data_IF_672410835124
#
_entry.id   IF_672410835124
#
_cell.length_a   1.000
_cell.length_b   1.000
_cell.length_c   1.000
_cell.angle_alpha   90.00
_cell.angle_beta   90.00
_cell.angle_gamma   90.00
#
_symmetry.space_group_name_H-M   'P 1'
#
loop_
_entity.id
_entity.type
_entity.pdbx_description
1 polymer ?
#
# COMPACT_ATOMS: atom_id res chain seq x y z
N UNK A 1 -18.53 -5.44 -9.79
CA UNK A 1 -17.62 -4.39 -9.68
C UNK A 1 -17.70 -4.56 -8.97
N UNK A 2 -16.58 -4.28 -8.19
CA UNK A 2 -15.84 -3.75 -6.44
C UNK A 2 -14.99 -2.25 -6.80
N UNK A 3 -15.75 -1.30 -6.54
CA UNK A 3 -15.16 0.04 -6.44
C UNK A 3 -14.21 0.66 -5.49
N UNK A 4 -14.19 -0.11 -4.75
CA UNK A 4 -12.92 -0.55 -3.48
C UNK A 4 -11.86 -1.13 -3.56
N UNK A 5 -11.43 -1.45 -4.88
CA UNK A 5 -10.19 -1.76 -5.29
C UNK A 5 -9.45 -1.07 -6.30
N UNK A 6 -8.25 -1.31 -5.48
CA UNK A 6 -6.96 0.10 -6.62
C UNK A 6 -5.96 -0.54 -6.13
N UNK A 7 -4.78 0.38 -6.70
CA UNK A 7 -3.63 0.34 -6.32
C UNK A 7 -3.33 1.53 -5.30
N UNK A 8 -2.46 0.77 -4.46
CA UNK A 8 -1.78 0.90 -2.92
C UNK A 8 -1.63 2.82 -3.62
N UNK A 9 -0.74 3.45 -5.01
CA UNK A 9 -0.30 4.60 -5.09
C UNK A 9 -1.57 5.30 -5.29
N UNK A 10 -2.45 4.81 -4.82
CA UNK A 10 -3.85 5.53 -5.34
C UNK A 10 -5.09 5.99 -3.87
N UNK A 11 -3.96 5.72 -3.15
CA UNK A 11 -5.01 5.78 -1.68
C UNK A 11 -4.66 7.43 -1.06
N UNK A 12 -5.40 7.86 -0.35
CA UNK A 12 -5.46 9.11 0.40
C UNK A 12 -5.34 8.82 1.73
N UNK A 13 -4.98 10.26 2.36
CA UNK A 13 -4.56 10.35 3.68
C UNK A 13 -5.48 9.57 4.54
N UNK A 14 -5.15 8.67 5.37
CA UNK A 14 -6.59 8.50 6.24
C UNK A 14 -7.17 7.07 5.64
N UNK A 15 -6.64 6.36 4.55
CA UNK A 15 -7.62 5.41 3.79
C UNK A 15 -6.51 4.40 4.69
N UNK A 16 -7.68 3.25 4.67
CA UNK A 16 -7.00 2.11 5.38
C UNK A 16 -7.25 1.11 4.58
N UNK A 17 -6.70 0.16 4.12
CA UNK A 17 -6.69 -0.58 3.06
C UNK A 17 -6.23 -1.83 3.58
N UNK A 18 -6.76 -3.43 2.73
CA UNK A 18 -5.98 -4.42 3.20
C UNK A 18 -5.56 -4.90 1.55
N UNK A 19 -4.22 -5.52 1.90
CA UNK A 19 -3.60 -5.90 0.77
C UNK A 19 -4.62 -7.50 0.20
N UNK A 20 -4.50 -7.00 -1.30
CA UNK A 20 -5.21 -8.10 -2.12
C UNK A 20 -4.50 -8.97 -2.96
N UNK A 21 -3.31 -8.82 -3.45
CA UNK A 21 -2.52 -9.13 -4.13
C UNK A 21 -0.94 -8.09 -4.23
N UNK A 22 0.48 -8.51 -4.47
CA UNK A 22 1.42 -8.16 -5.28
C UNK A 22 1.54 -8.40 -6.19
N UNK A 23 2.32 -7.68 -7.32
CA UNK A 23 2.45 -7.97 -8.65
C UNK A 23 3.48 -9.13 -8.54
N UNK A 24 3.54 -10.02 -8.76
CA UNK A 24 4.73 -11.59 -9.04
C UNK A 24 5.71 -11.21 -9.88
N UNK A 25 5.78 -10.59 -10.54
CA UNK A 25 6.61 -9.95 -11.36
C UNK A 25 7.23 -8.55 -10.81
N UNK A 26 7.28 -8.29 -9.92
CA UNK A 26 7.66 -7.15 -9.13
C UNK A 26 8.79 -7.03 -8.58
N UNK A 27 10.04 -6.38 -8.50
CA UNK A 27 11.19 -6.81 -7.97
C UNK A 27 11.00 -6.25 -6.50
N UNK A 28 10.20 -5.57 -6.17
CA UNK A 28 9.59 -5.13 -4.96
C UNK A 28 8.96 -5.89 -3.96
N UNK A 29 8.60 -7.26 -4.64
CA UNK A 29 7.47 -8.14 -4.04
C UNK A 29 8.24 -8.89 -2.79
N UNK A 30 9.34 -9.36 -3.42
CA UNK A 30 10.15 -9.94 -2.47
C UNK A 30 10.92 -9.21 -0.70
N UNK A 31 10.76 -7.82 -1.56
CA UNK A 31 11.15 -6.51 -0.40
C UNK A 31 9.59 -6.31 0.98
N UNK A 32 9.12 -6.80 0.01
CA UNK A 32 7.52 -6.13 0.75
C UNK A 32 7.36 -7.21 1.59
N UNK A 33 7.25 -8.82 1.02
CA UNK A 33 7.63 -9.90 1.63
C UNK A 33 7.97 -9.61 3.42
N UNK A 34 9.19 -9.15 2.79
CA UNK A 34 10.60 -8.86 4.02
C UNK A 34 9.99 -8.57 5.55
N UNK A 35 9.70 -7.15 5.00
CA UNK A 35 8.66 -6.10 5.71
C UNK A 35 7.62 -6.93 6.42
N UNK A 36 7.05 -7.84 5.82
CA UNK A 36 5.62 -8.61 6.74
C UNK A 36 4.54 -8.15 5.62
N UNK A 37 4.81 -7.24 4.94
CA UNK A 37 3.30 -7.02 3.69
C UNK A 37 2.76 -8.18 3.08
N UNK A 38 1.77 -8.75 3.26
CA UNK A 38 1.56 -10.32 2.77
C UNK A 38 0.26 -9.88 2.21
N UNK A 39 -0.40 -10.96 1.83
CA UNK A 39 -2.05 -10.77 1.51
C UNK A 39 -2.53 -10.68 3.09
N UNK A 40 -3.89 -9.59 3.04
CA UNK A 40 -4.40 -9.34 3.97
C UNK A 40 -3.71 -8.32 4.89
N UNK A 41 -2.59 -7.80 4.11
CA UNK A 41 -2.20 -7.06 5.40
C UNK A 41 -2.92 -5.93 5.35
N UNK A 42 -3.34 -4.98 6.38
CA UNK A 42 -3.92 -3.78 6.86
C UNK A 42 -3.11 -3.02 6.41
N UNK A 43 -2.85 -1.40 5.68
CA UNK A 43 -2.03 -0.70 5.63
C UNK A 43 -2.96 0.91 5.63
N UNK A 44 -2.61 1.81 6.40
CA UNK A 44 -2.78 2.81 6.53
C UNK A 44 -2.16 4.09 5.79
N UNK A 45 -2.91 4.53 4.88
CA UNK A 45 -1.76 6.18 4.16
C UNK A 45 -1.79 7.10 5.56
N UNK A 46 -0.53 6.99 6.48
CA UNK A 46 -1.05 8.57 6.70
C UNK A 46 0.36 9.66 6.84
N UNK A 47 0.76 9.37 5.44
CA UNK A 47 1.88 11.11 4.98
C UNK A 47 1.83 11.16 4.08
N UNK A 48 2.10 11.92 2.86
CA UNK A 48 2.31 12.25 1.62
C UNK A 48 3.67 13.29 1.70
N UNK A 49 4.54 13.05 0.79
CA UNK A 49 5.73 14.15 0.70
C UNK A 49 5.47 15.16 0.11
N UNK A 50 6.15 16.10 -0.01
CA UNK A 50 5.45 17.89 -0.73
C UNK A 50 5.77 17.23 -2.08
N UNK A 51 5.92 16.11 -2.66
CA UNK A 51 5.92 16.26 -4.17
C UNK A 51 4.49 14.32 -4.66
N UNK A 52 4.08 14.25 -2.84
CA UNK A 52 3.45 13.11 -3.36
C UNK A 52 4.30 11.97 -3.56
N UNK A 53 5.48 11.63 -3.49
CA UNK A 53 6.53 10.41 -3.26
C UNK A 53 7.60 10.88 -3.18
N UNK A 54 7.89 10.27 -2.24
CA UNK A 54 7.05 8.74 -1.74
C UNK A 54 5.95 9.23 -0.73
N UNK A 55 5.13 7.76 -0.87
CA UNK A 55 4.42 8.46 0.93
C UNK A 55 4.63 7.47 1.68
N UNK A 56 4.31 7.88 2.92
CA UNK A 56 4.44 6.73 4.28
C UNK A 56 3.15 5.93 4.36
N UNK A 57 3.70 4.92 4.93
CA UNK A 57 2.33 3.73 5.09
C UNK A 57 2.36 3.66 6.55
N UNK A 58 1.48 3.32 7.48
CA UNK A 58 1.33 2.76 8.53
C UNK A 58 0.91 1.27 8.80
N UNK A 59 2.01 0.20 8.50
CA UNK A 59 2.21 -1.30 8.22
C UNK A 59 2.83 -1.87 9.54
N UNK A 60 1.70 -2.74 10.29
CA UNK A 60 2.12 -3.69 11.26
C UNK A 60 3.07 -2.57 12.30
N UNK A 61 2.44 -1.34 12.93
CA UNK A 61 2.94 -1.06 14.05
C UNK A 61 3.93 0.48 13.48
N UNK A 62 4.86 0.11 12.16
CA UNK A 62 5.82 0.98 11.62
C UNK A 62 5.36 1.40 10.76
N UNK A 63 5.83 2.50 10.34
CA UNK A 63 5.80 3.73 9.36
C UNK A 63 6.94 3.46 8.32
N UNK A 64 6.12 2.79 7.23
CA UNK A 64 7.10 2.93 5.91
C UNK A 64 6.99 3.82 4.71
N UNK A 65 8.18 4.56 4.39
CA UNK A 65 8.04 4.72 2.75
C UNK A 65 7.85 3.86 1.64
N UNK A 66 7.18 4.58 0.64
CA UNK A 66 6.97 3.55 -0.40
C UNK A 66 6.55 4.32 -1.57
N UNK A 67 7.90 4.08 -2.73
CA UNK A 67 7.30 5.25 -3.81
C UNK A 67 6.22 5.06 -4.64
N UNK A 68 5.56 5.91 -5.09
CA UNK A 68 4.54 5.02 -6.22
C UNK A 68 4.28 4.27 -7.10
N UNK A 69 5.80 4.26 -7.72
CA UNK A 69 6.07 3.47 -9.12
C UNK A 69 6.26 1.84 -7.91
N UNK A 70 6.47 1.44 -7.24
CA UNK A 70 6.50 0.27 -5.75
C UNK A 70 4.88 0.36 -5.94
N UNK A 71 4.16 1.07 -5.66
CA UNK A 71 2.94 0.95 -4.79
C UNK A 71 1.96 0.93 -6.00
N UNK A 72 2.42 1.01 -7.37
CA UNK A 72 1.21 0.50 -8.33
C UNK A 72 1.41 -0.98 -8.00
N UNK A 73 2.13 -1.65 -8.27
CA UNK A 73 1.90 -3.28 -7.75
C UNK A 73 1.45 -4.04 -6.97
N UNK A 74 0.79 -3.41 -5.75
CA UNK A 74 0.17 -3.28 -4.67
C UNK A 74 -1.24 -3.11 -5.38
N UNK A 75 -2.04 -4.50 -5.13
CA UNK A 75 -3.66 -4.34 -5.26
C UNK A 75 -4.27 -4.36 -4.32
N UNK A 76 -4.77 -3.46 -3.45
CA UNK A 76 -5.87 -2.96 -2.35
C UNK A 76 -7.11 -3.01 -2.14
N UNK A 77 -7.64 -3.30 -1.31
CA UNK A 77 -8.98 -2.97 -0.56
C UNK A 77 -9.10 -1.91 0.03
N UNK A 78 -10.07 -0.90 -0.17
CA UNK A 78 -10.42 0.09 0.99
C UNK A 78 -11.78 -0.33 2.16
N UNK A 79 -11.00 -0.47 3.17
CA UNK A 79 -11.91 -0.71 4.40
C UNK A 79 -12.19 0.31 5.23
N UNK A 80 -12.41 1.50 4.32
CA UNK A 80 -12.93 2.67 5.62
C UNK A 80 -14.42 2.34 6.10
N UNK A 81 -14.57 2.48 7.72
CA UNK A 81 -15.85 2.59 7.63
C UNK A 81 -16.18 4.02 8.22
#
# INVERSE_FOLDING_TARGET
MNENIITLDKTKIGDIVNVLKINDNSLIKRRFQDLGIIKNSKIECVLKSPFNDPRAYLIRGCVIAIRNEDAKDILVEIKNE
#
